data_IF_404963750574
#
_entry.id   IF_404963750574
#
_cell.length_a   1.000
_cell.length_b   1.000
_cell.length_c   1.000
_cell.angle_alpha   90.00
_cell.angle_beta   90.00
_cell.angle_gamma   90.00
#
_symmetry.space_group_name_H-M   'P 1'
#
loop_
_entity.id
_entity.type
_entity.pdbx_description
1 polymer ?
#
# COMPACT_ATOMS: atom_id res chain seq x y z
N UNK A 1 5.69 -27.63 7.08
CA UNK A 1 4.86 -26.44 7.19
C UNK A 1 5.29 -25.01 7.58
N UNK A 2 5.78 -23.96 7.18
CA UNK A 2 6.54 -23.29 7.93
C UNK A 2 5.65 -21.99 7.69
N UNK A 3 5.18 -21.40 9.03
CA UNK A 3 4.55 -20.11 9.43
C UNK A 3 5.23 -19.09 8.84
N UNK A 4 5.05 -18.79 7.01
CA UNK A 4 5.90 -17.41 6.74
C UNK A 4 5.43 -16.21 7.69
N UNK A 5 6.48 -15.65 8.63
CA UNK A 5 5.84 -13.94 8.84
C UNK A 5 5.78 -12.89 7.67
N UNK A 6 4.27 -13.01 7.76
CA UNK A 6 3.15 -12.13 6.74
C UNK A 6 3.40 -10.69 7.55
N UNK A 7 3.47 -10.02 6.46
CA UNK A 7 3.65 -8.27 7.08
C UNK A 7 2.13 -7.65 7.08
N UNK A 8 2.01 -7.60 8.35
CA UNK A 8 0.46 -7.05 9.14
C UNK A 8 0.87 -5.43 8.65
N UNK A 9 -0.32 -5.01 8.58
CA UNK A 9 0.02 -3.33 8.42
C UNK A 9 -1.38 -2.87 9.94
N UNK A 10 -0.94 -2.06 11.00
CA UNK A 10 -1.89 -1.46 11.51
C UNK A 10 -2.13 0.12 10.70
N UNK A 11 -3.49 0.40 10.53
CA UNK A 11 -3.96 1.74 10.57
C UNK A 11 -4.34 2.29 11.67
N UNK A 12 -3.69 3.98 11.26
CA UNK A 12 -4.00 4.94 12.52
C UNK A 12 -4.93 5.63 11.63
N UNK A 13 -6.20 6.14 12.16
CA UNK A 13 -7.12 7.06 12.06
C UNK A 13 -6.39 8.25 12.22
N UNK A 14 -6.43 9.31 10.85
CA UNK A 14 -6.37 10.22 11.28
C UNK A 14 -7.84 11.14 11.05
N UNK A 15 -8.34 11.49 12.42
CA UNK A 15 -9.77 11.92 12.86
C UNK A 15 -9.64 13.43 13.37
N UNK A 16 -10.32 14.35 12.31
CA UNK A 16 -10.26 15.43 12.46
C UNK A 16 -11.99 15.85 13.15
N UNK A 17 -11.80 16.41 14.06
CA UNK A 17 -13.44 16.36 14.53
C UNK A 17 -13.88 18.27 14.33
N UNK A 18 -15.12 18.04 13.86
CA UNK A 18 -15.81 19.51 14.30
C UNK A 18 -17.42 19.23 13.63
N UNK A 19 -18.15 19.25 14.08
CA UNK A 19 -19.54 19.24 13.47
C UNK A 19 -20.26 20.53 13.05
N UNK A 20 -21.47 20.29 11.93
CA UNK A 20 -22.20 20.83 12.26
C UNK A 20 -23.62 19.94 11.40
N UNK A 21 -24.87 20.12 11.46
CA UNK A 21 -25.73 19.89 10.61
C UNK A 21 -26.35 20.98 10.07
N UNK A 22 -26.81 20.73 8.93
CA UNK A 22 -28.21 21.37 8.70
C UNK A 22 -28.57 20.75 7.42
N UNK A 23 -29.84 19.85 7.12
CA UNK A 23 -30.76 19.48 6.95
C UNK A 23 -30.78 19.75 5.09
N UNK A 24 -30.88 18.75 4.63
CA UNK A 24 -31.55 18.26 3.00
C UNK A 24 -32.33 19.30 2.35
N UNK A 25 -32.06 19.68 1.18
CA UNK A 25 -33.28 18.94 -0.03
C UNK A 25 -32.87 17.53 -0.95
N UNK A 26 -33.62 16.75 -1.09
CA UNK A 26 -33.99 15.86 -2.68
C UNK A 26 -33.96 16.87 -3.99
N UNK A 27 -32.24 16.96 -4.37
CA UNK A 27 -32.87 16.88 -5.62
C UNK A 27 -31.55 15.90 -6.47
N UNK A 28 -31.93 15.61 -7.01
CA UNK A 28 -32.02 14.57 -8.70
C UNK A 28 -30.31 13.59 -8.39
N UNK A 29 -30.50 12.34 -8.51
CA UNK A 29 -30.51 11.14 -8.76
C UNK A 29 -29.49 10.92 -10.51
N UNK A 30 -28.79 11.65 -10.55
CA UNK A 30 -27.97 12.41 -11.89
C UNK A 30 -26.84 13.14 -12.22
N UNK A 31 -25.46 12.36 -12.31
CA UNK A 31 -24.55 12.56 -12.87
C UNK A 31 -23.62 13.19 -11.92
N UNK A 32 -23.41 12.84 -10.16
CA UNK A 32 -22.16 12.86 -9.83
C UNK A 32 -21.64 11.53 -10.08
N UNK A 33 -20.60 11.64 -11.06
CA UNK A 33 -19.68 10.95 -11.40
C UNK A 33 -18.51 12.01 -10.72
N UNK A 34 -18.96 11.99 -9.36
CA UNK A 34 -17.97 12.56 -8.24
C UNK A 34 -16.81 12.35 -8.12
N UNK A 35 -15.89 12.81 -7.84
CA UNK A 35 -14.76 12.77 -8.38
C UNK A 35 -14.09 12.85 -6.69
N UNK A 36 -14.15 11.42 -6.67
CA UNK A 36 -14.09 10.45 -5.34
C UNK A 36 -12.39 11.24 -4.89
N UNK A 37 -12.90 12.09 -3.29
CA UNK A 37 -11.66 12.57 -2.98
C UNK A 37 -10.76 11.57 -2.64
N UNK A 38 -9.81 11.31 -2.94
CA UNK A 38 -9.09 9.89 -3.14
C UNK A 38 -8.89 9.65 -1.31
N UNK A 39 -9.42 9.01 -0.45
CA UNK A 39 -9.20 9.47 0.98
C UNK A 39 -7.46 8.67 0.97
N UNK A 40 -7.32 9.39 2.06
CA UNK A 40 -5.93 9.33 2.21
C UNK A 40 -5.65 8.61 3.25
N UNK A 41 -4.65 7.48 3.60
CA UNK A 41 -4.29 7.26 5.23
C UNK A 41 -3.11 6.34 5.21
N UNK A 42 -2.87 7.07 6.60
CA UNK A 42 -1.35 6.13 7.71
C UNK A 42 -1.62 4.80 7.66
N UNK A 43 -0.36 4.32 7.40
CA UNK A 43 -0.22 2.75 7.53
C UNK A 43 1.50 2.49 8.10
N UNK A 44 1.61 2.18 9.26
CA UNK A 44 2.99 1.58 9.91
C UNK A 44 2.83 -0.26 8.98
N UNK A 45 4.09 -0.57 8.36
CA UNK A 45 4.09 -2.00 8.07
C UNK A 45 5.39 -2.83 9.17
N UNK A 46 4.55 -4.03 9.50
CA UNK A 46 5.03 -4.67 10.44
C UNK A 46 5.26 -5.79 9.48
N UNK A 47 6.57 -6.31 9.77
CA UNK A 47 7.04 -7.85 9.26
C UNK A 47 8.02 -7.91 7.89
N UNK A 48 8.62 -8.67 7.60
CA UNK A 48 9.59 -8.86 6.77
C UNK A 48 8.99 -9.27 5.37
N UNK A 49 7.85 -9.24 4.93
CA UNK A 49 7.64 -9.53 3.57
C UNK A 49 7.68 -8.90 1.94
N UNK A 50 7.85 -7.59 2.89
CA UNK A 50 8.22 -6.67 1.57
C UNK A 50 9.56 -6.06 1.57
N UNK A 51 10.94 -6.34 2.32
CA UNK A 51 12.08 -6.21 2.36
C UNK A 51 12.48 -6.25 1.03
N UNK A 52 13.89 -5.69 0.53
CA UNK A 52 14.38 -4.73 0.91
C UNK A 52 13.29 -3.25 0.41
N UNK A 53 12.26 -3.00 -0.19
CA UNK A 53 11.33 -2.20 -0.69
C UNK A 53 10.73 -1.14 0.77
N UNK A 54 9.95 -2.16 1.45
CA UNK A 54 10.04 -1.99 3.04
C UNK A 54 10.08 -2.67 4.17
N UNK A 55 10.57 -1.59 4.71
CA UNK A 55 11.10 -2.29 6.50
C UNK A 55 10.00 -2.51 7.44
N UNK A 56 10.20 -3.30 8.78
CA UNK A 56 9.17 -3.29 9.95
C UNK A 56 9.61 -1.62 10.31
N UNK A 57 8.74 -1.12 11.23
CA UNK A 57 8.46 0.37 11.03
C UNK A 57 8.47 1.65 10.16
N UNK A 58 8.74 0.86 9.12
CA UNK A 58 7.95 1.82 8.27
C UNK A 58 6.75 2.78 8.15
N UNK A 59 7.09 4.03 8.11
CA UNK A 59 5.10 4.18 7.85
C UNK A 59 5.00 4.29 6.52
N UNK A 60 3.43 4.77 5.61
CA UNK A 60 3.43 4.34 4.25
C UNK A 60 2.35 5.42 4.30
N UNK A 61 1.95 6.13 3.40
CA UNK A 61 1.28 7.15 2.71
C UNK A 61 0.08 6.36 1.45
N UNK A 62 -0.81 5.84 2.12
CA UNK A 62 -1.55 4.68 1.32
C UNK A 62 -2.91 5.97 0.59
N UNK A 63 -3.00 5.88 -0.76
CA UNK A 63 -4.29 6.02 -1.50
C UNK A 63 -5.26 5.20 -1.47
N UNK A 64 -6.52 5.30 -1.20
CA UNK A 64 -7.48 4.41 -0.60
C UNK A 64 -8.08 4.48 -2.36
N UNK A 65 -8.87 3.06 -2.81
CA UNK A 65 -9.23 3.13 -3.96
C UNK A 65 -9.12 3.13 -5.28
N UNK A 66 -7.42 3.83 -4.96
CA UNK A 66 -6.13 4.23 -6.04
C UNK A 66 -6.27 3.41 -7.29
N UNK A 67 -6.76 3.50 -8.71
CA UNK A 67 -6.79 2.78 -9.79
C UNK A 67 -5.08 1.75 -9.71
N UNK A 68 -4.83 0.64 -9.43
CA UNK A 68 -3.55 -0.49 -9.09
C UNK A 68 -3.16 -0.30 -10.45
N UNK A 69 -1.42 -0.78 -10.81
CA UNK A 69 -1.24 -0.69 -11.84
C UNK A 69 -0.17 -2.10 -11.31
N UNK A 70 0.16 -2.75 -12.74
CA UNK A 70 1.75 -3.70 -12.01
C UNK A 70 2.90 -3.16 -11.85
N UNK A 71 3.31 -3.33 -10.92
CA UNK A 71 4.62 -3.10 -9.95
C UNK A 71 4.22 -2.39 -8.57
N UNK A 72 3.49 -1.60 -8.87
CA UNK A 72 2.41 -0.66 -7.67
C UNK A 72 2.57 -2.18 -6.48
N UNK A 73 3.04 -1.35 -5.12
CA UNK A 73 2.99 -1.64 -4.12
C UNK A 73 1.60 -1.57 -3.19
N UNK A 74 0.82 -2.62 -3.06
CA UNK A 74 -0.35 -2.57 -2.75
C UNK A 74 -0.94 -2.69 -1.11
N UNK A 75 -2.36 -2.22 -0.86
CA UNK A 75 -2.97 -2.37 0.93
C UNK A 75 -3.84 -3.68 0.54
N UNK A 76 -3.78 -4.97 1.14
CA UNK A 76 -4.90 -5.71 0.52
C UNK A 76 -5.85 -6.47 1.92
N UNK A 77 -6.74 -6.88 2.18
CA UNK A 77 -7.41 -7.70 2.86
C UNK A 77 -6.98 -9.06 2.54
N UNK A 78 -6.47 -9.77 3.22
CA UNK A 78 -5.98 -11.14 3.25
C UNK A 78 -6.89 -12.29 2.65
N UNK A 79 -7.15 -13.22 2.17
CA UNK A 79 -8.03 -13.48 1.21
C UNK A 79 -8.97 -14.78 2.53
N UNK A 80 -7.86 -15.39 3.42
CA UNK A 80 -8.55 -16.11 4.20
C UNK A 80 -8.22 -15.67 5.52
N UNK A 81 -8.29 -14.80 5.73
CA UNK A 81 -8.08 -13.88 6.82
C UNK A 81 -8.75 -12.48 7.23
N UNK A 82 -9.79 -12.30 7.12
CA UNK A 82 -10.52 -10.90 6.79
C UNK A 82 -10.11 -9.33 7.11
N UNK A 83 -9.66 -9.81 8.73
CA UNK A 83 -9.39 -8.82 9.51
C UNK A 83 -7.76 -8.50 9.31
N UNK A 84 -7.03 -9.33 8.01
CA UNK A 84 -5.55 -9.15 8.28
C UNK A 84 -5.55 -8.04 6.85
N UNK A 85 -4.98 -6.94 7.31
CA UNK A 85 -4.19 -6.11 6.12
C UNK A 85 -2.94 -6.69 5.80
N UNK A 86 -2.26 -6.47 4.63
CA UNK A 86 -0.82 -7.21 4.24
C UNK A 86 -0.56 -6.53 3.45
N UNK A 87 0.73 -5.80 2.96
CA UNK A 87 1.21 -5.14 2.09
C UNK A 87 1.85 -6.18 1.21
N UNK A 88 2.02 -6.00 0.04
CA UNK A 88 2.16 -6.42 -1.27
C UNK A 88 2.56 -5.73 -2.68
N UNK A 89 3.34 -6.71 -3.28
CA UNK A 89 3.75 -6.09 -4.79
C UNK A 89 2.31 -6.56 -5.67
N UNK A 90 1.51 -5.94 -6.26
CA UNK A 90 1.19 -6.00 -7.64
C UNK A 90 1.92 -6.68 -8.86
N UNK A 91 2.12 -7.52 -9.19
CA UNK A 91 2.94 -7.90 -10.10
C UNK A 91 2.15 -7.77 -11.76
N UNK A 92 1.18 -8.39 -11.62
CA UNK A 92 0.23 -8.37 -12.51
C UNK A 92 -1.25 -8.93 -12.78
N UNK A 93 -2.11 -8.18 -13.61
CA UNK A 93 -4.08 -8.64 -13.40
C UNK A 93 -3.46 -10.33 -13.83
N UNK A 94 -4.63 -10.42 -13.21
CA UNK A 94 -4.83 -12.28 -14.13
C UNK A 94 -6.18 -12.40 -13.97
N UNK A 95 -7.59 -13.19 -14.69
CA UNK A 95 -8.59 -13.46 -14.38
C UNK A 95 -9.15 -13.19 -12.87
N UNK A 96 -9.75 -12.60 -12.49
CA UNK A 96 -10.79 -12.57 -11.15
C UNK A 96 -9.90 -11.57 -10.13
N UNK A 97 -8.69 -11.47 -10.85
CA UNK A 97 -8.23 -10.24 -10.12
C UNK A 97 -6.71 -10.00 -9.92
N UNK A 98 -5.84 -9.92 -9.01
CA UNK A 98 -4.12 -9.46 -8.89
C UNK A 98 -3.50 -10.42 -8.57
N UNK A 99 -2.19 -10.75 -9.18
CA UNK A 99 -1.16 -11.85 -8.48
C UNK A 99 0.06 -10.63 -7.81
N UNK A 100 0.07 -10.94 -6.49
CA UNK A 100 0.82 -10.41 -5.78
C UNK A 100 1.80 -10.90 -5.14
N UNK A 101 2.91 -10.55 -4.76
CA UNK A 101 3.88 -11.23 -4.84
C UNK A 101 4.66 -10.32 -3.50
N UNK A 102 5.27 -11.20 -2.71
CA UNK A 102 6.44 -10.58 -1.44
C UNK A 102 7.89 -9.89 -2.34
N UNK A 103 7.93 -8.81 -1.88
CA UNK A 103 9.43 -8.35 -2.67
C UNK A 103 10.41 -9.48 -2.01
N UNK A 104 10.80 -9.78 -0.57
CA UNK A 104 10.97 -10.90 -0.08
C UNK A 104 11.04 -12.24 -0.11
N UNK A 105 11.23 -13.35 -0.90
CA UNK A 105 10.75 -14.10 -1.59
C UNK A 105 10.81 -15.26 -0.14
N UNK A 106 11.76 -15.04 0.79
CA UNK A 106 11.23 -16.17 2.22
C UNK A 106 10.52 -15.71 3.14
N UNK A 107 9.59 -14.95 2.94
CA UNK A 107 8.73 -14.48 4.03
C UNK A 107 7.13 -15.28 3.61
N UNK A 108 7.22 -15.77 2.78
CA UNK A 108 6.12 -16.40 2.04
C UNK A 108 4.57 -15.44 2.55
N UNK A 109 3.45 -15.86 2.32
CA UNK A 109 1.82 -15.21 2.35
C UNK A 109 1.51 -14.53 1.16
N UNK A 110 1.94 -15.00 -0.07
CA UNK A 110 1.66 -14.27 -1.39
C UNK A 110 0.46 -15.16 -1.56
N UNK A 111 0.46 -14.35 -3.25
CA UNK A 111 -0.24 -15.65 -4.14
C UNK A 111 0.28 -16.86 -4.89
N UNK A 112 1.37 -17.21 -4.20
CA UNK A 112 2.14 -18.69 -4.25
C UNK A 112 1.17 -19.68 -3.43
N UNK A 113 0.68 -18.90 -2.39
CA UNK A 113 -0.05 -19.71 -1.34
C UNK A 113 -1.33 -19.56 -1.55
N UNK A 114 -2.27 -18.60 -1.74
CA UNK A 114 -3.46 -18.29 -1.97
C UNK A 114 -4.05 -17.99 -3.22
N UNK A 115 -3.25 -18.15 -4.10
CA UNK A 115 -3.50 -17.08 -5.38
C UNK A 115 -4.07 -16.46 -5.60
N UNK A 116 -4.79 -15.94 -6.89
CA UNK A 116 -5.32 -14.47 -7.10
C UNK A 116 -6.23 -14.26 -6.41
N UNK A 117 -6.10 -12.49 -5.97
CA UNK A 117 -6.22 -12.06 -4.82
C UNK A 117 -7.76 -10.90 -5.72
N UNK A 118 -8.62 -11.02 -5.32
CA UNK A 118 -10.06 -10.90 -6.43
C UNK A 118 -9.40 -8.73 -5.76
N UNK A 119 -10.54 -7.98 -6.78
CA UNK A 119 -9.49 -6.98 -6.84
C UNK A 119 -10.56 -6.01 -5.46
N UNK A 120 -11.57 -6.61 -5.52
CA UNK A 120 -11.85 -6.01 -4.47
C UNK A 120 -11.37 -5.91 -2.61
N UNK A 121 -10.54 -6.75 -2.54
CA UNK A 121 -9.84 -6.99 -1.25
C UNK A 121 -8.62 -6.25 -1.79
N UNK A 122 -8.01 -5.62 -2.65
CA UNK A 122 -7.22 -4.66 -2.71
C UNK A 122 -7.58 -3.33 -2.48
N UNK A 123 -7.46 -2.75 -1.32
CA UNK A 123 -7.93 -1.44 -0.56
C UNK A 123 -7.25 -0.41 -1.18
N UNK A 124 -6.18 -0.52 -1.85
CA UNK A 124 -5.54 0.71 -2.02
C UNK A 124 -3.81 1.05 -2.24
N UNK A 125 -3.64 1.71 -2.90
CA UNK A 125 -1.83 2.35 -3.31
C UNK A 125 -0.92 2.87 -2.30
N UNK A 126 0.10 1.97 -1.83
CA UNK A 126 1.16 3.09 -1.23
C UNK A 126 1.76 4.01 -2.04
N UNK A 127 1.70 5.31 -1.95
CA UNK A 127 2.22 6.52 -2.54
C UNK A 127 3.90 6.52 -2.57
N UNK A 128 3.71 7.05 -0.97
CA UNK A 128 5.15 6.97 -0.13
C UNK A 128 4.64 6.60 1.05
N UNK A 129 6.68 5.96 1.31
CA UNK A 129 6.90 5.36 2.56
C UNK A 129 7.86 6.51 3.39
N UNK A 130 7.91 6.52 4.79
CA UNK A 130 8.59 7.25 5.72
C UNK A 130 9.06 7.09 6.47
N UNK A 131 10.55 6.70 6.85
CA UNK A 131 11.19 6.05 7.76
C UNK A 131 11.11 7.24 9.29
N UNK A 132 10.53 6.92 9.92
CA UNK A 132 10.72 7.93 11.30
C UNK A 132 12.26 7.74 11.80
N UNK A 133 12.33 9.29 12.22
CA UNK A 133 13.95 8.97 12.65
C UNK A 133 14.59 8.28 13.75
N UNK A 134 15.42 8.10 14.33
CA UNK A 134 15.34 7.38 15.26
C UNK A 134 15.90 8.32 16.68
N UNK A 135 14.81 8.04 17.79
CA UNK A 135 15.10 9.34 19.16
C UNK A 135 16.93 9.19 19.14
N UNK A 136 16.71 10.56 19.21
CA UNK A 136 18.52 11.00 20.12
C UNK A 136 19.09 11.64 19.21
N UNK A 137 18.24 12.17 17.50
CA UNK A 137 19.57 12.94 16.48
C UNK A 137 18.99 14.21 16.28
N UNK A 138 19.97 14.86 17.51
CA UNK A 138 20.07 16.40 17.58
C UNK A 138 20.45 17.43 16.49
N UNK A 139 21.23 16.98 15.07
CA UNK A 139 21.76 17.27 14.07
C UNK A 139 20.61 17.97 13.34
N UNK A 140 20.54 18.96 12.64
CA UNK A 140 20.12 19.76 11.79
C UNK A 140 20.49 18.97 10.60
N UNK A 141 21.87 18.84 10.21
CA UNK A 141 22.51 18.33 8.98
C UNK A 141 21.78 16.33 8.95
N UNK A 142 22.02 15.92 10.33
CA UNK A 142 21.67 14.75 10.39
C UNK A 142 20.28 14.30 10.16
N UNK A 143 19.21 15.51 10.25
CA UNK A 143 17.96 15.57 9.52
C UNK A 143 17.64 15.17 8.40
N UNK A 144 18.32 16.51 8.24
CA UNK A 144 18.50 16.88 6.18
C UNK A 144 18.87 15.53 5.77
N UNK A 145 20.02 15.16 6.22
CA UNK A 145 20.56 13.55 5.26
C UNK A 145 19.36 12.59 5.50
N UNK A 146 18.63 12.64 6.75
CA UNK A 146 17.61 11.65 7.03
C UNK A 146 16.66 11.75 6.14
N UNK A 147 16.48 12.93 5.58
CA UNK A 147 14.50 13.28 4.80
C UNK A 147 14.90 12.80 3.89
N UNK A 148 16.32 13.03 2.89
CA UNK A 148 16.36 13.18 1.84
C UNK A 148 16.41 11.45 1.20
N UNK A 149 16.68 9.98 2.27
CA UNK A 149 16.45 8.95 2.36
C UNK A 149 15.25 8.40 2.92
N UNK A 150 14.49 8.78 3.95
CA UNK A 150 13.10 8.61 4.68
C UNK A 150 12.04 8.85 3.79
N UNK A 151 12.02 9.95 3.04
CA UNK A 151 11.10 10.05 2.11
C UNK A 151 11.19 10.12 0.71
N UNK A 152 10.43 8.56 0.66
CA UNK A 152 10.85 7.55 -0.80
C UNK A 152 9.40 7.78 -1.27
N UNK A 153 8.89 7.90 -2.71
CA UNK A 153 8.20 7.76 -3.92
C UNK A 153 8.19 6.17 -3.36
N UNK A 154 7.44 5.37 -3.50
CA UNK A 154 6.98 3.64 -4.00
C UNK A 154 6.20 3.76 -5.34
N UNK A 155 7.41 4.16 -6.52
CA UNK A 155 7.06 3.66 -7.42
C UNK A 155 6.85 2.17 -7.90
N UNK A 156 5.95 2.64 -9.25
CA UNK A 156 5.66 1.04 -9.70
C UNK A 156 7.22 0.49 -10.16
N UNK A 157 7.83 -0.27 -10.25
CA UNK A 157 8.77 -0.91 -11.36
C UNK A 157 8.37 -0.60 -12.22
N UNK A 158 8.64 0.34 -13.04
CA UNK A 158 8.28 0.30 -14.50
C UNK A 158 9.21 -0.90 -15.24
N UNK A 159 8.06 -1.36 -15.41
CA UNK A 159 8.51 -3.14 -16.24
C UNK A 159 9.38 -2.37 -17.77
N UNK A 160 10.50 -2.65 -17.17
CA UNK A 160 11.64 -2.44 -18.30
C UNK A 160 11.43 -3.80 -19.37
N UNK A 161 10.81 -4.45 -19.95
CA UNK A 161 10.21 -5.14 -20.75
C UNK A 161 9.98 -5.17 -21.68
N UNK A 162 9.67 -4.19 -22.86
CA UNK A 162 9.26 -3.52 -24.38
C UNK A 162 10.47 -3.25 -24.56
N UNK A 163 10.89 -3.90 -25.85
CA UNK A 163 12.04 -4.39 -26.69
C UNK A 163 13.31 -4.84 -26.12
N UNK A 164 13.26 -6.19 -26.61
CA UNK A 164 14.73 -6.98 -27.42
C UNK A 164 13.72 -8.50 -27.35
N UNK A 165 12.65 -8.92 -28.45
CA UNK A 165 12.45 -9.32 -29.38
C UNK A 165 12.28 -9.33 -30.47
N UNK A 166 13.17 -8.89 -31.30
CA UNK A 166 13.28 -9.15 -32.75
C UNK A 166 15.06 -9.03 -33.50
N UNK A 167 15.12 -10.81 -33.28
CA UNK A 167 16.06 -10.95 -34.25
C UNK A 167 15.90 -12.64 -34.25
#
# INVERSE_FOLDING_TARGET
MGLGQKSRVRLGLVEDRTGEVPVMPELSQESERGRALVPWGAAEVTGPSMVPTLHHGDRLLVQWGARVRPGDVVVLRHPFQQDLLVVKRAKERRAGGWWVLGDNPFAGGDSTDYGVVPEELVLGKVRFRYRPPAPGRRSAFALARWAVGAVRPVLAERSVSRRLRAR
#
